data_IF_984634801095
#
_entry.id   IF_984634801095
#
_cell.length_a   1.000
_cell.length_b   1.000
_cell.length_c   1.000
_cell.angle_alpha   90.00
_cell.angle_beta   90.00
_cell.angle_gamma   90.00
#
_symmetry.space_group_name_H-M   'P 1'
#
loop_
_entity.id
_entity.type
_entity.pdbx_description
1 polymer ?
#
# COMPACT_ATOMS: atom_id res chain seq x y z
N UNK A 1 23.94 85.99 -36.70
CA UNK A 1 22.83 85.04 -36.55
C UNK A 1 22.32 84.92 -37.66
N UNK A 2 21.89 83.76 -38.12
CA UNK A 2 21.95 82.39 -37.56
C UNK A 2 22.93 81.48 -38.51
N UNK A 3 24.08 80.40 -38.13
CA UNK A 3 24.23 79.62 -38.54
C UNK A 3 24.65 78.17 -37.87
N UNK A 4 24.65 78.63 -36.32
CA UNK A 4 24.64 77.83 -35.34
C UNK A 4 23.97 76.32 -34.62
N UNK A 5 22.38 77.12 -35.35
CA UNK A 5 21.46 76.55 -34.67
C UNK A 5 20.64 74.89 -35.34
N UNK A 6 21.55 75.27 -36.59
CA UNK A 6 21.49 73.75 -37.62
C UNK A 6 22.39 72.41 -37.11
N UNK A 7 23.30 72.71 -36.37
CA UNK A 7 24.00 71.33 -35.61
C UNK A 7 23.42 70.51 -34.83
N UNK A 8 22.54 71.69 -33.89
CA UNK A 8 22.29 70.55 -32.62
C UNK A 8 20.95 69.70 -32.97
N UNK A 9 20.40 70.07 -33.98
CA UNK A 9 19.12 69.40 -34.47
C UNK A 9 19.41 67.61 -35.13
N UNK A 10 20.52 67.58 -35.85
CA UNK A 10 21.12 66.67 -36.15
C UNK A 10 21.57 65.08 -35.21
N UNK A 11 22.17 65.69 -33.87
CA UNK A 11 22.33 64.93 -33.22
C UNK A 11 21.36 64.30 -31.81
N UNK A 12 20.27 64.88 -31.71
CA UNK A 12 19.20 64.79 -31.24
C UNK A 12 18.13 63.27 -31.86
N UNK A 13 18.13 63.40 -33.37
CA UNK A 13 17.47 62.51 -33.95
C UNK A 13 17.90 60.88 -34.08
N UNK A 14 19.53 61.37 -33.81
CA UNK A 14 20.55 60.05 -34.47
C UNK A 14 20.07 58.82 -33.01
N UNK A 15 20.09 59.76 -31.66
CA UNK A 15 19.99 59.09 -30.20
C UNK A 15 18.59 58.55 -29.75
N UNK A 16 17.51 59.37 -30.29
CA UNK A 16 15.99 58.91 -30.04
C UNK A 16 15.73 57.79 -31.32
N UNK A 17 16.63 57.49 -32.29
CA UNK A 17 16.31 56.35 -33.43
C UNK A 17 17.11 54.99 -32.81
N UNK A 18 18.38 55.48 -31.63
CA UNK A 18 19.12 54.37 -31.25
C UNK A 18 18.04 53.51 -29.86
N UNK A 19 17.73 54.40 -29.36
CA UNK A 19 16.74 53.85 -27.91
C UNK A 19 15.58 53.37 -28.46
N UNK A 20 14.38 53.80 -29.36
CA UNK A 20 13.40 52.86 -30.23
C UNK A 20 14.00 51.88 -30.60
N UNK A 21 14.92 51.24 -31.16
CA UNK A 21 15.76 50.14 -31.55
C UNK A 21 16.11 49.31 -30.27
N UNK A 22 16.34 49.32 -29.15
CA UNK A 22 16.67 48.72 -28.03
C UNK A 22 15.41 48.40 -27.44
N UNK A 23 13.96 49.46 -27.32
CA UNK A 23 13.38 48.57 -26.92
C UNK A 23 12.79 47.51 -27.44
N UNK A 24 12.27 47.52 -29.10
CA UNK A 24 11.93 46.32 -29.62
C UNK A 24 12.77 45.57 -29.36
N UNK A 25 14.08 45.51 -29.53
CA UNK A 25 15.04 44.38 -28.75
C UNK A 25 14.62 43.47 -27.83
N UNK A 26 14.72 44.60 -26.98
CA UNK A 26 14.46 43.73 -25.61
C UNK A 26 13.26 43.20 -25.15
N UNK A 27 12.05 44.10 -25.81
CA UNK A 27 10.41 42.88 -26.11
C UNK A 27 10.81 41.46 -26.57
N UNK A 28 11.53 41.38 -27.68
CA UNK A 28 11.77 40.08 -28.39
C UNK A 28 12.15 39.21 -27.41
N UNK A 29 13.64 39.30 -27.05
CA UNK A 29 14.31 38.75 -26.31
C UNK A 29 13.43 38.24 -25.06
N UNK A 30 12.62 39.25 -24.43
CA UNK A 30 11.69 38.93 -23.32
C UNK A 30 10.62 37.78 -23.21
N UNK A 31 10.36 37.70 -24.84
CA UNK A 31 9.19 37.02 -25.56
C UNK A 31 9.74 35.52 -25.61
N UNK A 32 11.06 35.38 -26.26
CA UNK A 32 11.63 34.06 -26.26
C UNK A 32 11.88 33.79 -25.15
N UNK A 33 12.55 34.21 -23.90
CA UNK A 33 12.89 33.92 -22.67
C UNK A 33 11.12 33.25 -22.37
N UNK A 34 10.03 34.00 -22.20
CA UNK A 34 8.94 33.66 -21.93
C UNK A 34 8.16 32.36 -22.33
N UNK A 35 8.47 32.36 -23.64
CA UNK A 35 7.77 30.56 -24.41
C UNK A 35 9.48 29.79 -24.14
N UNK A 36 10.46 29.90 -23.55
CA UNK A 36 11.37 28.95 -23.24
C UNK A 36 10.95 28.70 -21.55
N UNK A 37 10.96 29.32 -21.25
CA UNK A 37 10.15 28.93 -19.73
C UNK A 37 9.13 28.30 -19.59
N UNK A 38 7.93 28.87 -20.57
CA UNK A 38 7.16 27.73 -20.46
C UNK A 38 6.91 26.68 -20.97
N UNK A 39 7.94 26.38 -22.00
CA UNK A 39 8.08 24.71 -22.56
C UNK A 39 9.19 24.03 -21.41
N UNK A 40 10.07 24.40 -20.81
CA UNK A 40 10.46 24.43 -19.44
C UNK A 40 9.38 23.69 -18.57
N UNK A 41 9.02 24.35 -18.26
CA UNK A 41 7.74 23.79 -16.97
C UNK A 41 7.02 22.63 -18.01
N UNK A 42 6.63 22.95 -18.80
CA UNK A 42 5.78 21.65 -19.19
C UNK A 42 6.46 20.39 -19.70
N UNK A 43 7.43 20.47 -19.79
CA UNK A 43 8.50 19.43 -19.97
C UNK A 43 9.21 19.33 -18.51
N UNK A 44 9.34 19.93 -17.76
CA UNK A 44 9.26 19.21 -15.90
C UNK A 44 8.11 18.75 -15.12
N UNK A 45 6.45 19.28 -16.21
CA UNK A 45 5.60 18.74 -15.32
C UNK A 45 5.31 17.05 -15.91
N UNK A 46 5.56 17.40 -17.43
CA UNK A 46 5.22 16.32 -18.26
C UNK A 46 6.23 15.22 -17.60
N UNK A 47 7.76 15.38 -17.65
CA UNK A 47 8.68 14.76 -17.25
C UNK A 47 8.15 13.92 -15.46
N UNK A 48 7.73 15.00 -14.45
CA UNK A 48 7.32 14.41 -13.36
C UNK A 48 6.18 13.73 -13.75
N UNK A 49 5.03 13.75 -14.46
CA UNK A 49 3.76 13.14 -14.34
C UNK A 49 4.36 11.83 -14.65
N UNK A 50 5.06 11.95 -15.97
CA UNK A 50 5.83 10.65 -16.13
C UNK A 50 6.23 9.55 -15.64
N UNK A 51 7.53 10.00 -14.72
CA UNK A 51 8.26 9.39 -13.71
C UNK A 51 7.29 9.06 -12.26
N UNK A 52 6.59 9.73 -12.27
CA UNK A 52 5.48 9.45 -11.04
C UNK A 52 4.42 8.14 -11.66
N UNK A 53 4.42 8.09 -13.07
CA UNK A 53 3.45 7.37 -13.19
C UNK A 53 4.44 5.88 -13.39
N UNK A 54 5.40 5.87 -13.97
CA UNK A 54 6.28 4.55 -14.18
C UNK A 54 6.68 4.14 -12.78
N UNK A 55 6.85 5.16 -11.92
CA UNK A 55 6.50 4.11 -10.62
C UNK A 55 6.03 3.19 -9.72
N UNK A 56 4.76 4.20 -10.25
CA UNK A 56 3.69 3.30 -9.94
C UNK A 56 3.10 2.21 -10.48
N UNK A 57 3.59 1.69 -11.52
CA UNK A 57 3.34 0.56 -12.35
C UNK A 57 4.49 -0.40 -11.94
N UNK A 58 3.59 -1.50 -11.50
CA UNK A 58 4.47 -2.61 -10.78
C UNK A 58 3.73 -3.75 -11.24
N UNK A 59 3.99 -5.11 -11.75
CA UNK A 59 3.06 -6.44 -11.08
C UNK A 59 3.97 -7.56 -11.10
N UNK A 60 3.23 -8.56 -10.45
CA UNK A 60 3.90 -9.89 -9.52
C UNK A 60 4.12 -10.85 -10.61
N UNK A 61 5.23 -11.17 -10.47
CA UNK A 61 5.45 -12.36 -11.52
C UNK A 61 5.81 -14.18 -10.14
N UNK A 62 5.68 -14.78 -10.70
CA UNK A 62 5.73 -16.14 -9.82
C UNK A 62 7.23 -16.08 -9.53
N UNK A 63 8.09 -16.73 -8.92
CA UNK A 63 9.50 -16.69 -8.83
C UNK A 63 9.63 -18.12 -7.96
N UNK A 64 10.58 -18.79 -8.26
CA UNK A 64 10.90 -20.15 -7.54
C UNK A 64 12.52 -19.97 -7.22
N UNK A 65 12.82 -20.62 -6.24
CA UNK A 65 14.63 -21.48 -6.02
C UNK A 65 14.58 -22.64 -6.27
N UNK A 66 15.45 -23.32 -6.94
CA UNK A 66 15.87 -24.99 -7.28
C UNK A 66 16.69 -25.45 -6.20
N UNK A 67 16.21 -26.43 -5.95
CA UNK A 67 16.45 -27.32 -4.61
C UNK A 67 18.18 -27.21 -4.01
N UNK A 68 19.61 -26.52 -4.76
CA UNK A 68 20.64 -26.23 -5.38
C UNK A 68 20.72 -25.24 -4.80
N UNK A 69 19.92 -24.22 -5.16
CA UNK A 69 20.38 -22.42 -5.06
C UNK A 69 19.44 -22.23 -3.43
N UNK A 70 18.70 -22.43 -3.13
CA UNK A 70 18.41 -22.54 -1.42
C UNK A 70 19.24 -23.47 -0.60
N UNK A 71 19.76 -24.46 -1.27
CA UNK A 71 20.70 -25.03 -0.12
C UNK A 71 22.19 -24.36 0.21
N UNK A 72 22.26 -23.29 -1.30
CA UNK A 72 23.47 -22.65 -0.70
C UNK A 72 23.54 -21.63 -0.18
N UNK A 73 22.03 -20.84 -0.61
CA UNK A 73 21.80 -19.88 0.57
C UNK A 73 21.14 -20.06 2.12
N UNK A 74 21.16 -20.88 2.06
CA UNK A 74 21.23 -21.77 3.20
C UNK A 74 22.69 -22.03 4.39
N UNK A 75 23.44 -22.37 3.32
CA UNK A 75 24.80 -22.47 3.73
C UNK A 75 24.78 -23.85 4.23
N UNK A 76 24.24 -25.13 3.57
CA UNK A 76 23.78 -26.11 3.57
C UNK A 76 24.52 -27.04 2.81
N UNK A 77 25.16 -28.49 3.00
CA UNK A 77 26.27 -28.72 2.27
C UNK A 77 24.94 -29.34 1.23
N UNK A 78 26.00 -30.10 0.13
CA UNK A 78 25.22 -30.41 -1.31
C UNK A 78 24.52 -32.12 -0.71
N UNK A 79 24.83 -32.59 -0.26
CA UNK A 79 24.65 -34.30 0.60
C UNK A 79 23.41 -33.90 1.31
N UNK A 80 23.12 -33.07 1.57
CA UNK A 80 21.38 -33.35 2.44
C UNK A 80 20.49 -33.15 1.33
N UNK A 81 19.46 -34.24 1.18
CA UNK A 81 18.25 -34.49 0.47
C UNK A 81 17.04 -33.91 0.90
N UNK A 82 16.32 -33.21 0.62
CA UNK A 82 15.13 -32.63 1.08
C UNK A 82 14.11 -33.48 -0.46
N UNK A 83 13.30 -34.41 0.21
CA UNK A 83 12.65 -35.33 -0.42
C UNK A 83 11.08 -34.54 -1.52
N UNK A 84 10.49 -33.78 -0.50
CA UNK A 84 9.58 -33.02 -1.17
C UNK A 84 10.29 -31.37 -0.80
N UNK A 85 10.20 -30.72 -2.04
CA UNK A 85 10.78 -29.43 -1.93
C UNK A 85 10.06 -28.59 -2.93
N UNK A 86 9.42 -27.20 -2.60
CA UNK A 86 8.59 -26.44 -3.70
C UNK A 86 8.63 -25.23 -3.38
N UNK A 87 9.66 -24.17 -3.81
CA UNK A 87 9.51 -22.80 -3.06
C UNK A 87 8.83 -21.83 -4.62
N UNK A 88 7.92 -21.35 -3.98
CA UNK A 88 6.88 -20.59 -4.75
C UNK A 88 6.83 -19.01 -4.11
N UNK A 89 7.36 -18.05 -4.31
CA UNK A 89 6.87 -16.60 -3.81
C UNK A 89 6.80 -15.68 -4.55
N UNK A 90 6.27 -14.29 -4.57
CA UNK A 90 5.81 -13.50 -5.21
C UNK A 90 6.90 -13.00 -5.84
N UNK A 91 7.25 -11.86 -6.85
CA UNK A 91 8.60 -11.12 -7.14
C UNK A 91 7.85 -9.59 -7.64
N UNK A 92 8.18 -8.81 -6.86
CA UNK A 92 7.44 -7.71 -7.35
C UNK A 92 8.13 -7.09 -8.55
N UNK A 93 7.68 -6.30 -9.48
CA UNK A 93 8.74 -5.93 -10.63
C UNK A 93 7.96 -4.51 -11.17
N UNK A 94 9.04 -3.54 -11.21
CA UNK A 94 9.06 -2.39 -11.84
C UNK A 94 9.49 -1.92 -13.02
N UNK A 95 9.00 -0.95 -13.52
CA UNK A 95 9.32 -0.16 -14.81
C UNK A 95 10.89 0.42 -14.51
N UNK A 96 11.18 1.06 -13.71
CA UNK A 96 11.91 2.23 -12.86
C UNK A 96 12.62 0.94 -11.69
N UNK A 97 13.78 1.19 -11.47
CA UNK A 97 14.73 1.20 -10.43
C UNK A 97 14.03 1.04 -9.01
N UNK A 98 13.56 0.52 -8.21
CA UNK A 98 12.78 0.64 -7.16
C UNK A 98 13.73 0.27 -5.52
N UNK A 99 14.55 0.96 -5.22
CA UNK A 99 14.81 0.91 -3.67
C UNK A 99 14.37 -0.50 -2.21
N UNK A 100 13.32 0.37 -2.50
CA UNK A 100 12.76 -0.02 -1.26
C UNK A 100 11.88 -2.06 -2.22
N UNK A 101 11.48 -1.79 -2.96
CA UNK A 101 10.83 -2.80 -3.71
C UNK A 101 11.69 -4.23 -3.86
N UNK A 102 13.14 -3.92 -4.27
CA UNK A 102 14.10 -4.78 -4.03
C UNK A 102 14.36 -5.44 -2.91
N UNK A 103 14.36 -4.26 -1.81
CA UNK A 103 14.67 -5.06 -0.53
C UNK A 103 13.56 -5.88 0.12
N UNK A 104 12.02 -5.52 -0.46
CA UNK A 104 10.62 -7.01 -0.19
C UNK A 104 11.34 -7.70 -0.78
N UNK A 105 11.78 -7.76 -1.87
CA UNK A 105 12.02 -8.88 -2.98
C UNK A 105 13.05 -9.78 -2.09
N UNK A 106 14.20 -9.29 -1.61
CA UNK A 106 15.31 -10.40 -0.38
C UNK A 106 14.84 -10.63 0.39
N UNK A 107 13.95 -9.69 1.39
CA UNK A 107 13.21 -10.24 1.82
C UNK A 107 12.36 -11.74 2.07
N UNK A 108 11.59 -11.23 1.05
CA UNK A 108 10.75 -12.29 0.17
C UNK A 108 11.64 -13.43 0.32
N UNK A 109 12.48 -13.26 -0.57
CA UNK A 109 13.31 -15.00 -1.08
C UNK A 109 14.45 -15.54 0.24
N UNK A 110 14.86 -14.70 1.18
CA UNK A 110 15.43 -15.31 2.41
C UNK A 110 14.52 -15.70 3.49
N UNK A 111 12.93 -15.03 3.56
CA UNK A 111 12.25 -16.07 4.55
C UNK A 111 12.11 -16.93 3.61
N UNK A 112 11.46 -17.26 2.37
CA UNK A 112 11.78 -18.40 1.74
C UNK A 112 12.34 -19.62 1.91
N UNK A 113 13.74 -19.33 2.80
CA UNK A 113 14.87 -20.43 2.21
C UNK A 113 15.04 -20.46 4.20
N UNK A 114 14.72 -19.59 4.77
CA UNK A 114 14.91 -19.47 6.02
C UNK A 114 14.89 -20.23 7.02
N UNK A 115 13.70 -21.11 6.84
CA UNK A 115 13.68 -22.61 7.47
C UNK A 115 14.35 -24.35 7.36
N UNK A 116 14.85 -23.82 5.75
CA UNK A 116 15.99 -24.71 5.64
C UNK A 116 17.18 -25.38 6.52
N UNK A 117 16.80 -26.72 6.67
CA UNK A 117 18.03 -27.05 7.20
C UNK A 117 18.60 -28.43 7.53
N UNK A 118 19.76 -28.75 7.85
CA UNK A 118 20.37 -30.56 7.51
C UNK A 118 19.24 -31.28 7.62
N UNK A 119 18.45 -31.32 8.59
CA UNK A 119 17.33 -32.19 8.73
C UNK A 119 15.95 -32.01 8.56
N UNK A 120 15.86 -30.92 6.82
CA UNK A 120 14.51 -30.90 6.77
C UNK A 120 14.42 -31.86 5.67
N UNK A 121 13.08 -32.53 5.57
CA UNK A 121 12.41 -34.01 4.84
C UNK A 121 11.56 -33.04 3.79
N UNK A 122 11.18 -31.97 4.17
CA UNK A 122 10.27 -31.71 2.83
C UNK A 122 10.26 -29.78 3.50
N UNK A 123 9.98 -29.02 2.34
CA UNK A 123 9.84 -28.13 2.30
C UNK A 123 9.44 -27.40 1.89
N UNK A 124 8.40 -26.79 1.60
CA UNK A 124 7.09 -25.76 1.16
C UNK A 124 7.14 -24.65 1.25
N UNK A 125 6.85 -24.09 0.31
CA UNK A 125 6.62 -22.31 0.23
C UNK A 125 5.49 -21.76 -1.10
N UNK A 126 4.37 -21.34 -0.64
CA UNK A 126 4.00 -21.02 -0.98
C UNK A 126 2.85 -19.52 -1.40
N UNK A 127 2.12 -18.83 -1.74
CA UNK A 127 1.88 -16.92 -1.67
C UNK A 127 0.68 -17.04 -1.85
N UNK A 128 0.12 -16.14 -1.37
CA UNK A 128 -1.46 -15.60 -2.00
C UNK A 128 -1.67 -14.35 -2.08
N UNK A 129 -1.78 -13.38 -3.46
CA UNK A 129 -1.82 -11.60 -3.00
C UNK A 129 -3.52 -11.60 -2.52
N UNK A 130 -3.15 -11.21 -1.05
CA UNK A 130 -4.91 -10.86 -0.94
C UNK A 130 -5.39 -9.32 -1.33
N UNK A 131 -4.41 -8.07 -1.69
CA UNK A 131 -4.86 -7.07 -2.11
C UNK A 131 -4.02 -6.82 -3.21
N UNK A 132 -4.51 -6.41 -4.46
CA UNK A 132 -3.39 -5.28 -5.24
C UNK A 132 -4.10 -4.26 -5.88
N UNK A 133 -3.55 -2.82 -5.85
CA UNK A 133 -4.50 -1.92 -6.29
C UNK A 133 -3.21 -0.89 -6.25
N UNK A 134 -3.12 0.37 -6.55
CA UNK A 134 -2.13 1.64 -6.86
C UNK A 134 -1.97 2.15 -5.56
N UNK A 135 -2.08 1.71 -4.68
CA UNK A 135 -2.23 2.46 -3.35
C UNK A 135 -1.35 1.27 -2.35
N UNK A 136 -2.22 0.24 -2.43
CA UNK A 136 -1.26 -0.95 -1.43
C UNK A 136 -1.54 -2.25 -2.45
N UNK A 137 -0.69 -2.73 -1.96
CA UNK A 137 -0.13 -4.65 -2.13
C UNK A 137 0.04 -5.23 -1.01
N UNK A 138 -0.76 -6.25 -0.74
CA UNK A 138 -1.22 -7.06 0.58
C UNK A 138 -0.94 -8.40 -0.09
N UNK A 139 0.13 -9.27 0.50
CA UNK A 139 0.17 -10.74 0.60
C UNK A 139 1.10 -11.48 1.75
N UNK A 140 0.12 -13.16 1.25
CA UNK A 140 0.72 -13.50 2.75
C UNK A 140 1.69 -14.87 2.10
N UNK A 141 3.02 -15.00 2.54
CA UNK A 141 3.86 -16.03 2.43
C UNK A 141 3.37 -17.31 3.35
N UNK A 142 2.87 -18.45 3.08
CA UNK A 142 2.97 -19.72 3.42
C UNK A 142 4.24 -20.84 3.59
N UNK A 143 4.82 -20.99 4.59
CA UNK A 143 5.89 -21.56 4.70
C UNK A 143 5.62 -23.23 5.46
N UNK A 144 6.01 -24.59 5.09
CA UNK A 144 5.59 -25.74 5.48
C UNK A 144 7.12 -26.33 5.35
N UNK A 145 7.33 -26.68 6.64
CA UNK A 145 8.53 -27.53 7.02
C UNK A 145 8.21 -28.82 7.80
N UNK A 146 8.89 -30.26 7.34
CA UNK A 146 8.72 -31.64 7.99
C UNK A 146 9.87 -31.99 8.21
N UNK A 147 10.79 -32.12 9.66
CA UNK A 147 11.70 -32.26 9.87
C UNK A 147 11.87 -34.06 10.32
N UNK A 148 13.16 -34.15 10.00
CA UNK A 148 13.88 -35.77 10.41
C UNK A 148 13.49 -36.08 12.21
N UNK A 149 12.29 -37.10 12.05
CA UNK A 149 12.22 -37.04 13.80
C UNK A 149 11.08 -36.84 13.92
N UNK A 150 10.85 -35.19 13.81
CA UNK A 150 9.16 -34.55 13.97
C UNK A 150 8.09 -35.71 13.33
N UNK A 151 7.33 -35.54 15.02
CA UNK A 151 5.40 -36.16 14.52
C UNK A 151 5.13 -35.48 13.84
N UNK A 152 5.22 -33.95 13.42
CA UNK A 152 4.15 -33.12 12.96
C UNK A 152 4.72 -32.49 11.68
N UNK A 153 4.34 -32.04 11.16
CA UNK A 153 5.23 -30.94 10.59
C UNK A 153 4.88 -29.33 11.16
N UNK A 154 5.63 -28.67 10.44
CA UNK A 154 5.80 -26.96 11.32
C UNK A 154 5.10 -25.58 10.03
N UNK A 155 4.30 -25.38 10.59
CA UNK A 155 3.64 -23.70 9.53
C UNK A 155 4.23 -22.92 10.15
N UNK A 156 4.55 -21.62 9.27
CA UNK A 156 4.70 -20.43 9.49
C UNK A 156 4.05 -19.65 8.52
N UNK A 157 3.58 -18.54 9.04
CA UNK A 157 2.72 -17.57 7.82
C UNK A 157 3.19 -16.54 8.14
N UNK A 158 3.97 -15.77 6.77
CA UNK A 158 4.35 -14.60 7.08
C UNK A 158 3.42 -13.39 6.26
N UNK A 159 2.89 -12.39 6.83
CA UNK A 159 2.08 -11.10 5.65
C UNK A 159 2.91 -10.06 5.40
N UNK A 160 3.04 -9.40 4.30
CA UNK A 160 3.60 -8.37 3.74
C UNK A 160 2.63 -7.26 3.08
N UNK A 161 2.50 -5.80 3.71
CA UNK A 161 1.62 -4.95 3.63
C UNK A 161 2.70 -3.52 3.06
N UNK A 162 2.36 -2.71 2.14
CA UNK A 162 3.08 -2.12 1.46
C UNK A 162 2.16 -1.20 0.68
N UNK A 163 2.56 0.32 1.36
CA UNK A 163 2.24 1.52 0.95
C UNK A 163 3.05 1.60 -0.09
N UNK A 164 2.29 1.04 -1.67
CA UNK A 164 3.01 1.41 -3.44
C UNK A 164 2.96 3.31 -3.32
N UNK A 165 2.10 4.39 -2.78
CA UNK A 165 2.51 5.88 -2.76
C UNK A 165 3.78 6.03 -2.04
N UNK A 166 4.70 5.30 -1.17
CA UNK A 166 5.47 5.69 -0.40
C UNK A 166 6.71 5.12 -0.24
N UNK A 167 6.67 3.56 -0.57
CA UNK A 167 7.39 3.10 -0.66
C UNK A 167 8.07 2.51 0.58
N UNK A 168 6.68 2.45 1.93
CA UNK A 168 7.38 1.40 2.95
C UNK A 168 6.30 0.07 3.41
N UNK A 169 6.18 -0.55 4.19
CA UNK A 169 5.54 -1.66 5.36
C UNK A 169 4.56 -0.97 6.02
N UNK A 170 3.30 -0.97 5.87
CA UNK A 170 2.16 -0.54 6.48
C UNK A 170 2.24 -1.42 7.76
N UNK A 171 2.75 -0.89 8.89
CA UNK A 171 2.77 -1.49 10.39
C UNK A 171 0.45 -1.87 10.79
N UNK A 172 0.52 -2.17 11.47
CA UNK A 172 -1.05 -2.62 12.23
C UNK A 172 -1.32 -1.01 12.87
N UNK A 173 -0.08 -0.11 13.42
CA UNK A 173 -0.05 1.12 14.13
C UNK A 173 -0.63 2.03 13.08
N UNK A 174 0.23 1.84 11.60
CA UNK A 174 -0.81 2.73 10.58
C UNK A 174 -2.16 2.76 9.87
N UNK A 175 -3.01 1.80 10.51
CA UNK A 175 -4.30 1.33 10.28
C UNK A 175 -4.89 2.61 11.44
N UNK A 176 -4.45 1.91 12.61
CA UNK A 176 -5.70 2.66 13.61
C UNK A 176 -5.13 3.77 14.41
N UNK A 177 -5.61 4.85 14.47
CA UNK A 177 -5.80 5.73 15.75
C UNK A 177 -5.69 5.36 17.26
N UNK A 178 -4.67 6.10 17.71
CA UNK A 178 -4.58 5.61 18.84
C UNK A 178 -3.58 5.28 19.64
N UNK A 179 -2.52 4.86 18.41
CA UNK A 179 -1.34 3.83 18.95
C UNK A 179 -1.28 2.09 19.28
N UNK A 180 -0.95 2.34 20.90
CA UNK A 180 -0.73 0.52 20.91
C UNK A 180 -2.17 0.46 21.63
N UNK A 181 -3.13 1.48 22.57
CA UNK A 181 -4.10 1.28 22.85
C UNK A 181 -5.19 0.79 21.96
N UNK A 182 -4.91 0.98 20.88
CA UNK A 182 -5.88 0.82 19.53
C UNK A 182 -5.78 -0.84 19.62
N UNK A 183 -4.40 -1.62 19.74
CA UNK A 183 -4.05 -2.79 19.78
C UNK A 183 -5.16 -3.56 20.67
N UNK A 184 -4.51 -3.08 21.89
CA UNK A 184 -5.76 -4.47 22.82
C UNK A 184 -7.35 -4.22 22.22
N UNK A 185 -7.65 -2.89 21.97
CA UNK A 185 -9.04 -3.13 21.34
C UNK A 185 -9.29 -4.13 20.22
N UNK A 186 -8.43 -3.77 19.66
CA UNK A 186 -7.63 -4.64 18.07
C UNK A 186 -8.08 -6.76 18.67
N UNK A 187 -7.47 -6.65 19.31
CA UNK A 187 -7.12 -7.99 20.15
C UNK A 187 -8.63 -8.22 20.78
N UNK A 188 -9.14 -7.71 21.59
CA UNK A 188 -10.51 -7.73 22.02
C UNK A 188 -11.23 -8.09 20.99
N UNK A 189 -11.92 -7.13 20.07
CA UNK A 189 -12.49 -7.19 18.81
C UNK A 189 -12.47 -8.80 18.08
N UNK A 190 -10.97 -9.10 17.85
CA UNK A 190 -10.76 -10.30 17.47
C UNK A 190 -10.36 -11.86 18.18
N UNK A 191 -10.38 -11.41 18.87
CA UNK A 191 -10.43 -12.56 20.01
C UNK A 191 -11.73 -13.40 19.77
N UNK A 192 -13.13 -13.48 19.54
CA UNK A 192 -13.85 -14.51 19.34
C UNK A 192 -14.16 -15.12 18.08
N UNK A 193 -13.69 -13.91 17.28
CA UNK A 193 -13.06 -15.45 15.99
C UNK A 193 -12.20 -16.07 16.06
N UNK A 194 -11.39 -15.91 16.56
CA UNK A 194 -10.16 -17.22 16.98
C UNK A 194 -10.89 -18.67 17.95
N UNK A 195 -11.46 -17.92 18.67
CA UNK A 195 -12.49 -18.89 19.18
C UNK A 195 -13.42 -19.65 18.62
N UNK A 196 -13.85 -19.20 17.26
CA UNK A 196 -14.71 -19.91 16.63
C UNK A 196 -13.77 -20.56 15.61
N UNK A 197 -12.67 -20.40 15.70
CA UNK A 197 -11.90 -21.06 14.64
C UNK A 197 -11.11 -22.24 15.31
N UNK A 198 -11.02 -21.87 16.28
CA UNK A 198 -9.35 -22.81 17.02
C UNK A 198 -9.99 -22.52 18.65
N UNK A 199 -10.52 -24.14 19.41
CA UNK A 199 -10.45 -24.28 20.57
C UNK A 199 -9.23 -24.22 21.43
N UNK A 200 -9.06 -23.38 22.75
CA UNK A 200 -7.67 -23.50 23.24
C UNK A 200 -6.68 -22.68 23.18
N UNK A 201 -6.78 -21.15 22.64
CA UNK A 201 -6.31 -20.01 22.99
C UNK A 201 -5.38 -19.90 23.90
N UNK A 202 -4.02 -19.46 23.99
CA UNK A 202 -2.98 -19.07 24.77
C UNK A 202 -3.12 -17.59 25.18
N UNK A 203 -4.64 -17.31 25.79
CA UNK A 203 -5.12 -16.60 26.07
C UNK A 203 -3.05 -15.50 26.37
N UNK A 204 -2.46 -16.04 27.43
CA UNK A 204 -1.66 -15.45 28.20
C UNK A 204 -0.66 -14.59 26.79
N UNK A 205 -0.80 -15.17 25.79
CA UNK A 205 0.55 -15.56 24.66
C UNK A 205 -0.39 -14.48 24.15
N UNK A 206 -1.31 -14.10 23.72
CA UNK A 206 -2.61 -13.65 22.91
C UNK A 206 -2.65 -12.01 23.36
N UNK A 207 -2.94 -12.02 24.86
CA UNK A 207 -3.35 -10.46 25.48
C UNK A 207 -1.68 -10.21 25.81
N UNK A 208 -0.53 -10.48 25.94
CA UNK A 208 0.84 -10.02 26.01
C UNK A 208 0.64 -8.51 25.58
N UNK A 209 1.68 -7.58 25.91
CA UNK A 209 1.91 -6.01 25.32
C UNK A 209 2.40 -6.47 24.07
N UNK A 210 3.18 -7.22 24.09
CA UNK A 210 4.63 -7.24 23.44
C UNK A 210 3.72 -8.04 21.63
N UNK A 211 3.09 -8.94 22.27
CA UNK A 211 2.59 -9.47 20.83
C UNK A 211 1.42 -8.66 19.88
N UNK A 212 1.83 -8.57 18.82
CA UNK A 212 1.26 -7.47 17.30
C UNK A 212 0.52 -9.29 16.45
N UNK A 213 -0.55 -9.26 16.27
CA UNK A 213 -1.20 -9.78 15.57
C UNK A 213 -0.62 -9.53 14.22
N UNK A 214 -0.29 -10.84 13.13
CA UNK A 214 0.26 -10.68 11.83
C UNK A 214 -1.25 -10.35 11.32
N UNK A 215 -1.15 -9.39 10.17
CA UNK A 215 -2.31 -9.10 9.29
C UNK A 215 -2.23 -9.00 7.60
N UNK A 216 -3.28 -9.29 7.35
CA UNK A 216 -3.18 -9.02 5.68
C UNK A 216 -4.26 -8.33 5.26
N UNK A 217 -3.98 -6.91 4.40
CA UNK A 217 -5.45 -6.37 3.78
C UNK A 217 -5.95 -6.57 3.15
N UNK A 218 -7.25 -6.74 2.79
CA UNK A 218 -8.37 -7.36 1.99
C UNK A 218 -9.20 -5.81 1.50
N UNK A 219 -10.07 -6.44 0.28
CA UNK A 219 -10.47 -4.73 0.22
C UNK A 219 -11.90 -4.79 0.78
N UNK A 220 -12.25 -5.63 1.80
CA UNK A 220 -13.71 -5.46 2.55
C UNK A 220 -13.41 -5.50 3.90
N UNK A 221 -12.16 -6.41 4.41
CA UNK A 221 -11.91 -6.73 5.72
C UNK A 221 -10.41 -6.80 5.76
N UNK A 222 -9.93 -6.67 7.28
CA UNK A 222 -8.74 -7.16 7.35
C UNK A 222 -8.56 -8.64 7.84
N UNK A 223 -7.78 -9.31 7.67
CA UNK A 223 -7.50 -11.11 7.51
C UNK A 223 -6.32 -10.48 8.54
N UNK A 224 -6.41 -11.41 9.76
CA UNK A 224 -5.53 -11.37 11.09
C UNK A 224 -4.76 -12.65 10.75
N UNK A 225 -3.94 -13.03 11.32
CA UNK A 225 -2.73 -14.57 10.78
C UNK A 225 -2.26 -14.90 11.85
N UNK A 226 -2.38 -16.26 11.95
CA UNK A 226 -1.23 -17.07 13.21
C UNK A 226 -1.07 -18.07 12.59
N UNK A 227 0.65 -17.69 12.91
CA UNK A 227 1.07 -19.63 12.29
C UNK A 227 0.90 -20.70 14.12
N UNK A 228 1.20 -21.71 13.27
CA UNK A 228 1.38 -22.85 14.17
C UNK A 228 1.88 -22.83 15.70
N UNK A 229 1.16 -22.95 16.96
CA UNK A 229 1.57 -22.63 18.27
C UNK A 229 2.02 -21.17 18.43
N UNK A 230 1.53 -20.13 17.54
CA UNK A 230 1.49 -18.86 17.97
C UNK A 230 0.88 -18.03 19.46
N UNK A 231 -0.68 -18.60 19.26
CA UNK A 231 -1.73 -18.09 20.03
C UNK A 231 -2.75 -19.81 20.19
N UNK A 232 -2.88 -20.94 19.53
CA UNK A 232 -3.44 -22.28 20.02
C UNK A 232 -2.10 -23.25 20.03
N UNK A 233 -2.84 -24.20 20.27
CA UNK A 233 -1.93 -25.75 20.12
C UNK A 233 -1.92 -26.32 18.68
N UNK A 234 -0.68 -26.72 18.16
CA UNK A 234 -0.85 -27.25 16.95
C UNK A 234 -1.83 -28.03 16.02
N UNK A 235 -2.67 -28.84 16.88
CA UNK A 235 -3.86 -29.61 16.23
C UNK A 235 -4.62 -28.43 15.05
N UNK A 236 -4.93 -26.92 16.23
CA UNK A 236 -5.60 -26.00 14.45
C UNK A 236 -4.60 -25.64 13.87
N UNK A 237 -2.76 -26.26 13.25
CA UNK A 237 -2.28 -26.04 12.30
C UNK A 237 -1.96 -23.71 12.42
N UNK A 238 -1.56 -23.53 11.33
CA UNK A 238 -1.77 -22.41 11.43
C UNK A 238 -2.93 -21.81 10.25
N UNK A 239 -4.07 -20.81 11.00
CA UNK A 239 -4.92 -19.82 10.60
C UNK A 239 -4.85 -19.00 10.30
N UNK A 240 -5.94 -18.12 9.81
CA UNK A 240 -6.32 -16.93 9.36
C UNK A 240 -7.81 -16.15 9.90
N UNK A 241 -8.29 -15.42 10.73
CA UNK A 241 -9.78 -14.92 10.70
C UNK A 241 -9.65 -13.54 10.30
N UNK A 242 -10.48 -13.39 9.07
CA UNK A 242 -11.39 -12.36 8.38
C UNK A 242 -12.33 -11.10 9.23
N UNK A 243 -11.94 -9.81 9.65
CA UNK A 243 -13.12 -9.08 10.55
C UNK A 243 -13.11 -8.24 9.38
N UNK A 244 -13.90 -7.43 9.58
CA UNK A 244 -14.90 -6.56 8.69
C UNK A 244 -14.12 -5.09 9.02
N UNK A 245 -13.91 -4.57 8.06
CA UNK A 245 -13.32 -3.10 8.25
C UNK A 245 -14.63 -2.39 9.42
N UNK A 246 -15.69 -2.84 9.11
CA UNK A 246 -17.00 -1.86 9.84
C UNK A 246 -16.65 -2.29 11.10
N UNK A 247 -16.30 -3.46 12.00
CA UNK A 247 -16.01 -4.00 13.25
C UNK A 247 -14.69 -2.82 13.96
N UNK A 248 -13.98 -2.07 13.00
CA UNK A 248 -12.77 -1.13 13.41
C UNK A 248 -13.44 -0.08 13.15
N UNK A 249 -14.43 0.32 12.61
CA UNK A 249 -14.50 1.77 12.09
C UNK A 249 -14.36 3.16 12.65
N UNK A 250 -14.71 2.82 14.40
CA UNK A 250 -13.57 4.06 15.58
C UNK A 250 -12.84 3.90 15.49
N UNK A 251 -11.95 3.05 15.18
CA UNK A 251 -10.50 2.88 15.57
C UNK A 251 -9.33 3.12 14.58
N UNK A 252 -10.23 2.96 12.99
CA UNK A 252 -9.42 3.36 11.11
C UNK A 252 -8.91 4.93 11.87
N UNK A 253 -7.58 4.99 11.29
CA UNK A 253 -7.16 6.03 10.84
C UNK A 253 -7.30 6.59 9.15
N UNK A 254 -8.66 7.28 9.05
CA UNK A 254 -9.55 7.60 8.04
C UNK A 254 -8.32 8.59 6.93
N UNK A 255 -6.94 9.06 7.52
CA UNK A 255 -5.73 9.56 6.65
C UNK A 255 -4.73 8.36 6.15
N UNK A 256 -4.95 7.48 7.10
CA UNK A 256 -4.07 6.66 6.51
C UNK A 256 -4.18 5.47 5.58
N UNK A 257 -3.15 4.68 5.31
CA UNK A 257 -3.77 3.50 4.34
C UNK A 257 -4.87 3.10 3.73
N UNK A 258 -5.59 2.94 4.82
CA UNK A 258 -7.11 2.35 3.97
C UNK A 258 -7.75 3.54 4.20
N UNK A 259 -7.93 5.15 3.60
CA UNK A 259 -8.16 5.75 3.93
C UNK A 259 -9.43 5.60 2.54
N UNK A 260 -9.19 5.25 1.36
CA UNK A 260 -10.03 4.67 0.32
C UNK A 260 -11.04 3.70 0.53
N UNK A 261 -10.61 2.85 1.59
CA UNK A 261 -11.29 1.55 1.25
C UNK A 261 -12.09 1.16 3.07
N UNK A 262 -11.89 1.85 3.87
CA UNK A 262 -12.62 2.39 4.88
C UNK A 262 -13.83 2.83 4.64
N UNK A 263 -14.59 2.77 4.25
CA UNK A 263 -16.11 3.63 4.13
C UNK A 263 -16.88 4.43 5.56
N UNK A 264 -16.84 5.95 6.00
CA UNK A 264 -16.81 6.00 6.96
C UNK A 264 -18.37 5.63 7.16
N UNK A 265 -18.67 5.15 7.77
CA UNK A 265 -19.91 4.43 8.93
C UNK A 265 -21.15 5.82 8.61
N UNK A 266 -21.74 5.91 7.89
CA UNK A 266 -22.24 6.91 8.01
C UNK A 266 -22.09 8.29 6.35
N UNK A 267 -21.89 7.55 5.55
CA UNK A 267 -21.55 8.32 4.30
C UNK A 267 -23.63 9.10 4.47
N UNK A 268 -22.97 10.79 4.41
CA UNK A 268 -24.18 11.46 4.18
C UNK A 268 -24.64 10.86 2.76
N UNK A 269 -24.88 10.14 2.35
CA UNK A 269 -25.44 10.21 0.67
C UNK A 269 -26.43 11.67 0.67
N UNK A 270 -26.30 12.57 -0.14
CA UNK A 270 -26.87 13.78 -0.49
C UNK A 270 -27.51 13.29 -1.46
N UNK A 271 -27.79 12.07 -2.07
CA UNK A 271 -29.12 11.51 -2.72
C UNK A 271 -30.52 11.44 -1.95
N UNK A 272 -29.45 10.17 -0.92
CA UNK A 272 -30.72 9.78 -0.16
C UNK A 272 -31.55 10.62 0.37
N UNK A 273 -30.26 11.88 1.11
CA UNK A 273 -31.28 12.96 1.96
C UNK A 273 -32.23 14.15 1.12
N UNK A 274 -31.65 14.40 0.05
CA UNK A 274 -32.03 14.79 -1.00
C UNK A 274 -33.70 14.46 -1.25
N UNK A 275 -33.53 13.04 -1.83
CA UNK A 275 -34.69 12.06 -1.72
C UNK A 275 -35.44 12.25 -0.88
N UNK A 276 -35.35 12.07 0.53
CA UNK A 276 -35.89 11.66 1.75
C UNK A 276 -36.37 13.31 2.00
N UNK A 277 -36.26 13.91 1.59
CA UNK A 277 -36.77 15.87 1.98
C UNK A 277 -38.01 15.53 0.85
N UNK A 278 -37.68 15.75 -0.16
CA UNK A 278 -38.77 15.14 -1.38
C UNK A 278 -40.13 14.29 -1.23
N UNK A 279 -39.58 13.26 -0.67
CA UNK A 279 -40.45 12.17 -0.32
C UNK A 279 -41.49 12.66 0.83
N UNK A 280 -40.96 13.14 1.65
CA UNK A 280 -41.43 14.17 2.88
C UNK A 280 -42.42 15.38 2.54
N UNK A 281 -41.80 15.91 1.35
CA UNK A 281 -42.79 17.05 0.83
C UNK A 281 -43.83 16.64 0.13
N UNK A 282 -43.90 15.71 -0.90
CA UNK A 282 -45.02 14.78 -1.60
C UNK A 282 -45.86 14.42 -0.45
N UNK A 283 -45.59 13.58 0.64
CA UNK A 283 -46.20 13.18 1.79
C UNK A 283 -47.10 14.32 2.66
N UNK A 284 -46.71 15.10 2.54
CA UNK A 284 -47.01 16.48 3.62
C UNK A 284 -48.22 17.59 3.03
N UNK A 285 -48.38 17.23 1.13
CA UNK A 285 -48.97 18.02 0.64
C UNK A 285 -50.60 17.74 0.46
N UNK A 286 -51.18 16.12 0.68
CA UNK A 286 -52.55 15.35 0.58
C UNK A 286 -52.66 15.64 1.59
N UNK A 287 -53.76 16.63 1.37
CA UNK A 287 -54.94 16.66 1.83
C UNK A 287 -55.54 15.26 2.49
N UNK A 288 -55.53 14.46 3.75
CA UNK A 288 -56.79 13.67 4.05
C UNK A 288 -57.92 13.79 3.93
N UNK A 289 -58.81 13.63 3.21
CA UNK A 289 -60.05 12.89 3.23
C UNK A 289 -60.19 12.83 4.20
N UNK A 290 -61.34 14.02 5.19
CA UNK A 290 -62.11 13.77 5.87
C UNK A 290 -63.13 12.31 6.12
N UNK A 291 -62.88 11.28 6.38
CA UNK A 291 -63.92 10.23 6.31
C UNK A 291 -64.84 9.95 7.64
N UNK A 292 -65.85 11.54 6.78
CA UNK A 292 -67.51 10.96 8.02
C UNK A 292 -68.12 11.11 7.33
N UNK A 293 -68.74 10.20 6.59
CA UNK A 293 -70.30 9.59 6.25
C UNK A 293 -70.13 7.80 6.35
#
# INVERSE_FOLDING_TARGET
MRKEDKLRSFNNIKVVKSLRSWSSSVSIASAYLAIFTAFASVAAFTGNFVYDWARSVYWISEEGLSHEEAKALAGISSAVDIEDYELKFPKIETILPNHFLREVNEKIVSLSYSQISPNSRSHMVGYEVALSSDSVLSFVLESFVFYEGALNPSESVFSFNIDMRNGHYIDILDIFRGGYQAIETVKQIVHPYIYEKCSGVFEEAYFDEQFVPRFALHDKHIEFIFSEYEVTPGVCGSFSVPVSYQEFSRLIDYSGPLADKAYPVGVWNAEEHRWGLLKKLVTHGGVEPDERD
#
